data_IF_771781446572
#
_entry.id   IF_771781446572
#
_cell.length_a   1.000
_cell.length_b   1.000
_cell.length_c   1.000
_cell.angle_alpha   90.00
_cell.angle_beta   90.00
_cell.angle_gamma   90.00
#
_symmetry.space_group_name_H-M   'P 1'
#
loop_
_entity.id
_entity.type
_entity.pdbx_description
1 polymer ?
#
# COMPACT_ATOMS: atom_id res chain seq x y z
N UNK A 1 -17.98 -22.10 2.12
CA UNK A 1 -18.82 -21.36 1.51
C UNK A 1 -17.67 -20.94 0.37
N UNK A 2 -17.34 -21.59 -1.16
CA UNK A 2 -16.13 -20.71 -1.50
C UNK A 2 -16.89 -19.70 -2.40
N UNK A 3 -16.62 -18.44 -1.70
CA UNK A 3 -17.27 -16.93 -2.37
C UNK A 3 -16.82 -17.12 -3.97
N UNK A 4 -17.02 -17.28 -4.81
CA UNK A 4 -16.80 -16.85 -6.61
C UNK A 4 -15.65 -15.55 -6.16
N UNK A 5 -14.16 -15.92 -6.23
CA UNK A 5 -13.69 -14.89 -6.49
C UNK A 5 -13.75 -13.80 -7.89
N UNK A 6 -14.43 -12.60 -7.74
CA UNK A 6 -14.77 -11.61 -8.78
C UNK A 6 -13.97 -10.89 -8.84
N UNK A 7 -13.45 -10.57 -10.17
CA UNK A 7 -12.80 -9.14 -10.48
C UNK A 7 -12.90 -7.99 -10.79
N UNK A 8 -12.59 -6.72 -9.96
CA UNK A 8 -13.12 -5.82 -9.89
C UNK A 8 -11.80 -4.59 -10.26
N UNK A 9 -11.83 -3.66 -11.52
CA UNK A 9 -11.13 -2.69 -11.22
C UNK A 9 -10.63 -2.04 -10.28
N UNK A 10 -9.83 -1.49 -10.06
CA UNK A 10 -9.19 0.04 -9.06
C UNK A 10 -10.25 1.04 -9.48
N UNK A 11 -10.54 1.66 -8.35
CA UNK A 11 -11.44 2.85 -8.70
C UNK A 11 -10.32 4.26 -9.12
N UNK A 12 -11.24 4.81 -9.72
CA UNK A 12 -10.10 6.37 -10.15
C UNK A 12 -10.93 7.25 -9.76
N UNK A 13 -10.06 7.86 -8.40
CA UNK A 13 -10.61 8.81 -7.21
C UNK A 13 -9.58 10.12 -7.38
N UNK A 14 -10.73 11.06 -7.21
CA UNK A 14 -9.86 12.49 -7.14
C UNK A 14 -9.66 12.45 -6.01
N UNK A 15 -8.24 13.88 -5.28
CA UNK A 15 -8.62 13.72 -4.09
C UNK A 15 -9.63 14.09 -2.95
N UNK A 16 -10.77 14.42 -3.38
CA UNK A 16 -11.23 15.14 -2.51
C UNK A 16 -12.52 13.43 -2.33
N UNK A 17 -12.71 12.48 -3.24
CA UNK A 17 -13.28 11.22 -2.79
C UNK A 17 -12.59 10.40 -1.89
N UNK A 18 -10.84 10.60 -2.15
CA UNK A 18 -9.73 9.75 -1.34
C UNK A 18 -9.98 10.39 0.24
N UNK A 19 -10.11 11.86 0.30
CA UNK A 19 -10.45 12.21 1.40
C UNK A 19 -11.34 12.03 2.04
N UNK A 20 -12.93 11.72 1.49
CA UNK A 20 -14.04 11.48 2.10
C UNK A 20 -13.99 10.25 2.66
N UNK A 21 -13.35 9.11 1.82
CA UNK A 21 -13.11 7.24 2.33
C UNK A 21 -12.32 7.80 3.44
N UNK A 22 -11.63 8.43 3.21
CA UNK A 22 -10.53 8.30 4.43
C UNK A 22 -11.72 8.96 5.93
N UNK A 23 -12.00 9.69 5.80
CA UNK A 23 -13.37 10.79 6.83
C UNK A 23 -14.15 9.26 7.48
N UNK A 24 -14.82 8.80 6.54
CA UNK A 24 -15.66 7.87 6.59
C UNK A 24 -15.27 6.48 7.37
N UNK A 25 -14.08 6.11 6.98
CA UNK A 25 -13.30 5.45 7.58
C UNK A 25 -13.56 3.84 7.63
N UNK A 26 -14.60 3.72 6.55
CA UNK A 26 -15.18 2.41 6.31
C UNK A 26 -13.83 1.40 5.92
N UNK A 27 -14.35 0.25 6.53
CA UNK A 27 -13.18 -1.30 6.62
C UNK A 27 -12.72 -1.56 5.07
N UNK A 28 -13.68 -1.84 3.99
CA UNK A 28 -14.04 -2.03 2.57
C UNK A 28 -13.61 -1.09 2.25
N UNK A 29 -14.09 -0.14 2.20
CA UNK A 29 -13.05 1.27 1.01
C UNK A 29 -11.44 1.14 1.93
N UNK A 30 -11.46 1.27 2.87
CA UNK A 30 -9.71 1.29 2.96
C UNK A 30 -9.00 0.19 2.94
N UNK A 31 -9.76 -1.38 2.78
CA UNK A 31 -8.48 -2.43 2.08
C UNK A 31 -8.42 -2.03 0.76
N UNK A 32 -9.09 -1.13 0.44
CA UNK A 32 -8.89 -1.13 -1.48
C UNK A 32 -7.99 0.15 -2.06
N UNK A 33 -8.46 1.32 -0.88
CA UNK A 33 -8.00 2.87 -1.20
C UNK A 33 -6.33 2.74 -1.45
N UNK A 34 -5.68 1.94 -0.85
CA UNK A 34 -3.80 2.18 -1.00
C UNK A 34 -3.81 1.61 -2.20
N UNK A 35 -4.49 0.77 -3.00
CA UNK A 35 -4.25 -0.18 -4.54
C UNK A 35 -4.65 1.01 -5.39
N UNK A 36 -5.94 2.04 -5.39
CA UNK A 36 -6.34 2.47 -5.94
C UNK A 36 -5.87 4.08 -6.09
N UNK A 37 -4.83 4.32 -5.09
CA UNK A 37 -4.31 5.93 -4.77
C UNK A 37 -3.09 5.06 -5.58
N UNK A 38 -2.51 4.15 -5.63
CA UNK A 38 -1.03 3.76 -5.82
C UNK A 38 -1.35 3.29 -7.38
N UNK A 39 -2.06 3.09 -8.09
CA UNK A 39 -2.47 2.54 -9.69
C UNK A 39 -2.62 4.02 -10.44
N UNK A 40 -4.18 4.46 -9.62
CA UNK A 40 -4.11 5.67 -10.44
C UNK A 40 -4.08 7.21 -10.26
N UNK A 41 -4.11 7.57 -9.13
CA UNK A 41 -3.67 8.95 -8.99
C UNK A 41 -2.58 9.56 -9.42
N UNK A 42 -2.54 10.48 -9.94
CA UNK A 42 -1.77 11.21 -10.57
C UNK A 42 -0.59 11.84 -9.66
N UNK A 43 -0.73 12.50 -8.89
CA UNK A 43 0.20 13.24 -7.63
C UNK A 43 0.62 11.94 -7.04
N UNK A 44 1.80 11.36 -7.15
CA UNK A 44 2.55 10.34 -6.36
C UNK A 44 2.86 10.67 -5.08
N UNK A 45 2.84 11.81 -4.54
CA UNK A 45 3.47 12.59 -3.69
C UNK A 45 2.03 12.43 -2.39
N UNK A 46 0.70 12.79 -2.61
CA UNK A 46 -0.57 12.46 -2.12
C UNK A 46 -0.70 11.08 -2.20
N UNK A 47 -0.70 10.32 -3.27
CA UNK A 47 -0.97 8.63 -2.94
C UNK A 47 0.30 7.93 -2.24
N UNK A 48 1.54 8.17 -2.24
CA UNK A 48 2.27 8.42 -0.45
C UNK A 48 1.93 8.62 0.43
N UNK A 49 1.34 9.71 1.09
CA UNK A 49 1.02 10.41 2.25
C UNK A 49 -0.20 9.67 2.57
N UNK A 50 -1.06 9.34 1.49
CA UNK A 50 -2.68 8.09 2.02
C UNK A 50 -2.04 7.04 2.15
N UNK A 51 -1.16 6.14 1.80
CA UNK A 51 -0.37 4.71 2.12
C UNK A 51 0.06 5.36 3.39
N UNK A 52 1.33 6.24 4.18
CA UNK A 52 1.45 6.43 5.40
C UNK A 52 0.53 6.76 6.12
N UNK A 53 -0.61 7.34 6.03
CA UNK A 53 -1.51 7.70 6.58
C UNK A 53 -2.52 5.99 7.33
N UNK A 54 -2.81 5.51 6.60
CA UNK A 54 -3.42 4.18 6.13
C UNK A 54 -2.16 3.02 7.18
N UNK A 55 -1.02 2.96 6.84
CA UNK A 55 -0.04 2.67 7.47
C UNK A 55 0.04 2.49 9.28
N UNK A 56 -0.81 3.69 9.95
CA UNK A 56 -1.11 3.44 11.67
C UNK A 56 -2.40 3.17 11.71
N UNK A 57 -3.38 2.50 10.44
CA UNK A 57 -4.75 2.04 10.75
C UNK A 57 -5.09 0.87 11.97
N UNK A 58 -5.74 0.73 12.66
CA UNK A 58 -6.01 -0.77 13.73
C UNK A 58 -5.76 -2.07 13.13
N UNK A 59 -6.51 -2.14 11.80
CA UNK A 59 -6.54 -3.52 11.38
C UNK A 59 -4.59 -3.60 10.61
N UNK A 60 -4.62 -5.09 10.73
CA UNK A 60 -3.50 -5.43 9.95
C UNK A 60 -3.45 -5.35 8.64
N UNK A 61 -4.83 -6.00 7.67
CA UNK A 61 -5.19 -5.91 6.64
C UNK A 61 -4.93 -4.36 6.17
N UNK A 62 -5.63 -3.39 6.68
CA UNK A 62 -5.68 -2.20 6.10
C UNK A 62 -3.74 -1.46 5.94
N UNK A 63 -2.95 -1.89 7.28
CA UNK A 63 -1.74 -1.71 7.21
C UNK A 63 -0.77 -2.53 6.30
N UNK A 64 -0.85 -3.47 6.01
CA UNK A 64 -0.76 -4.49 4.91
C UNK A 64 -1.01 -4.11 3.52
N UNK A 65 -1.86 -3.76 3.05
CA UNK A 65 -2.29 -3.07 1.81
C UNK A 65 -2.21 -1.14 1.67
N UNK A 66 -1.38 -0.97 3.01
CA UNK A 66 -0.48 0.41 2.76
C UNK A 66 1.21 -0.16 2.51
N UNK A 67 1.24 -0.65 2.77
CA UNK A 67 2.73 -1.32 2.22
C UNK A 67 2.57 -1.74 0.77
N UNK A 68 1.43 -2.25 0.42
CA UNK A 68 0.88 -2.74 -1.18
C UNK A 68 1.05 -1.58 -2.18
N UNK A 69 0.38 -0.28 -1.30
CA UNK A 69 0.08 1.01 -1.80
C UNK A 69 1.52 1.17 -2.40
N UNK A 70 2.44 1.41 -1.13
CA UNK A 70 3.52 1.82 -1.71
C UNK A 70 4.57 1.50 -3.29
N UNK A 71 4.47 -0.26 -3.00
CA UNK A 71 4.71 -1.18 -4.08
C UNK A 71 4.37 -0.58 -5.57
N UNK A 72 2.79 -0.11 -5.38
CA UNK A 72 1.98 0.40 -6.44
C UNK A 72 2.49 1.44 -6.84
N UNK A 73 2.60 2.20 -6.14
CA UNK A 73 3.78 3.74 -6.17
C UNK A 73 4.84 3.41 -6.61
N UNK A 74 5.92 2.80 -6.39
CA UNK A 74 7.14 2.55 -7.24
C UNK A 74 7.17 2.00 -8.56
N UNK A 75 5.65 0.67 -9.02
CA UNK A 75 5.41 0.41 -9.91
C UNK A 75 4.96 1.69 -10.90
N UNK A 76 4.36 2.26 -10.57
CA UNK A 76 2.87 2.74 -11.69
C UNK A 76 4.19 4.40 -12.10
N UNK A 77 4.54 4.94 -10.74
CA UNK A 77 5.17 6.37 -10.70
C UNK A 77 6.69 6.10 -10.57
N UNK A 78 7.62 5.40 -10.11
CA UNK A 78 9.12 5.40 -10.07
C UNK A 78 9.64 6.17 -8.92
N UNK A 79 8.60 6.80 -8.04
CA UNK A 79 8.91 7.62 -7.05
C UNK A 79 8.26 7.32 -5.67
N UNK A 80 8.89 7.20 -4.61
CA UNK A 80 8.89 6.96 -3.08
C UNK A 80 10.22 8.08 -1.85
N UNK A 81 9.86 8.55 -1.20
CA UNK A 81 10.20 9.03 -0.10
C UNK A 81 11.19 8.20 0.69
N UNK A 82 12.19 7.45 0.49
CA UNK A 82 12.94 6.45 1.12
C UNK A 82 12.95 6.39 2.82
N UNK A 83 12.91 7.54 3.13
CA UNK A 83 13.23 7.91 4.76
C UNK A 83 11.90 7.64 5.46
N UNK A 84 10.89 7.83 4.59
CA UNK A 84 9.61 7.71 5.44
C UNK A 84 8.97 6.78 5.12
N UNK A 85 9.02 5.95 3.62
CA UNK A 85 8.90 4.64 3.65
C UNK A 85 8.97 3.46 4.47
N UNK A 86 10.39 3.57 4.22
CA UNK A 86 11.42 2.62 5.01
C UNK A 86 10.97 1.79 6.20
N UNK A 87 10.97 2.78 7.02
CA UNK A 87 10.50 2.36 8.63
C UNK A 87 9.18 1.77 9.32
N UNK A 88 8.04 2.34 7.89
CA UNK A 88 6.95 1.70 7.33
C UNK A 88 7.35 0.22 7.73
N UNK A 89 7.78 -0.13 6.50
CA UNK A 89 7.96 -1.54 5.74
C UNK A 89 8.23 -2.64 6.07
N UNK A 90 9.79 -1.58 7.26
CA UNK A 90 10.59 -2.93 7.83
C UNK A 90 9.39 -2.70 9.53
N UNK A 91 8.78 -1.93 9.97
CA UNK A 91 8.15 -2.51 10.97
C UNK A 91 6.69 -3.25 10.58
N UNK A 92 5.88 -2.97 9.49
CA UNK A 92 4.87 -4.00 9.15
C UNK A 92 5.62 -5.43 8.99
N UNK A 93 6.93 -5.57 8.42
CA UNK A 93 7.41 -6.99 8.10
C UNK A 93 7.36 -7.38 9.30
N UNK A 94 8.04 -6.93 10.29
CA UNK A 94 7.92 -7.33 12.39
C UNK A 94 7.03 -7.99 12.54
N UNK A 95 5.93 -6.82 12.42
CA UNK A 95 4.81 -7.59 13.43
C UNK A 95 3.66 -7.26 12.62
N UNK A 96 3.44 -7.57 10.81
CA UNK A 96 2.48 -8.05 10.67
C UNK A 96 2.34 -9.24 10.41
N UNK A 97 2.52 -10.37 10.84
CA UNK A 97 2.58 -11.58 10.82
C UNK A 97 1.31 -12.88 10.10
N UNK A 98 0.11 -11.81 9.66
CA UNK A 98 -0.90 -12.33 9.57
C UNK A 98 -1.34 -12.05 8.05
N UNK A 99 -0.31 -11.15 7.45
CA UNK A 99 -0.43 -11.16 5.67
C UNK A 99 1.11 -10.70 5.57
N UNK A 100 1.77 -11.17 6.19
CA UNK A 100 3.53 -11.23 5.73
C UNK A 100 3.35 -11.40 4.64
N UNK A 101 3.03 -12.37 3.92
CA UNK A 101 3.33 -12.65 2.33
C UNK A 101 3.36 -11.19 1.66
N UNK A 102 2.30 -10.82 1.47
CA UNK A 102 2.02 -9.53 1.27
C UNK A 102 3.03 -8.50 1.15
N UNK A 103 3.66 -8.26 2.34
CA UNK A 103 4.57 -7.07 2.61
C UNK A 103 5.80 -7.32 1.92
N UNK A 104 6.27 -9.03 2.04
CA UNK A 104 7.61 -9.11 1.18
C UNK A 104 7.33 -9.47 -0.05
N UNK A 105 6.31 -9.22 -0.67
CA UNK A 105 5.83 -9.36 -2.27
C UNK A 105 6.35 -7.94 -2.48
N UNK A 106 5.17 -7.08 -1.81
CA UNK A 106 5.69 -5.98 -1.85
C UNK A 106 6.73 -4.98 -1.87
N UNK A 107 8.12 -5.99 -0.69
CA UNK A 107 9.23 -5.26 -0.91
C UNK A 107 9.80 -5.77 -1.89
N UNK A 108 9.65 -6.69 -2.51
CA UNK A 108 10.53 -7.22 -3.94
C UNK A 108 10.06 -6.29 -4.86
N UNK A 109 8.83 -5.89 -5.07
CA UNK A 109 8.35 -4.55 -6.21
C UNK A 109 9.16 -3.34 -5.88
N UNK A 110 9.56 -3.43 -4.64
CA UNK A 110 9.85 -1.42 -4.53
C UNK A 110 11.32 -1.81 -4.26
N UNK A 111 11.58 -2.90 -4.44
CA UNK A 111 13.57 -3.34 -4.15
C UNK A 111 13.54 -3.06 -5.66
N UNK A 112 13.09 -3.57 -6.82
CA UNK A 112 12.99 -3.87 -7.61
C UNK A 112 12.66 -2.38 -8.55
N UNK A 113 11.74 -1.76 -8.33
CA UNK A 113 11.76 -0.31 -9.20
C UNK A 113 11.91 0.99 -8.77
N UNK A 114 12.76 0.80 -7.23
CA UNK A 114 13.34 1.93 -6.60
C UNK A 114 14.67 1.57 -6.61
N UNK A 115 14.86 0.43 -7.48
CA UNK A 115 16.59 -0.18 -7.19
C UNK A 115 17.15 0.40 -5.34
N UNK A 116 16.11 -0.17 -4.44
CA UNK A 116 16.58 -0.80 -3.19
C UNK A 116 16.69 -1.67 -2.66
N UNK A 117 17.45 -1.92 -1.31
CA UNK A 117 17.69 -3.07 -0.58
C UNK A 117 17.09 -3.11 0.80
N UNK A 118 16.00 -3.06 0.70
CA UNK A 118 15.28 -3.00 1.72
C UNK A 118 14.80 -4.71 1.76
N UNK A 119 15.52 -4.85 3.28
CA UNK A 119 15.09 -6.67 3.31
C UNK A 119 15.21 -7.41 2.47
N UNK A 120 16.27 -8.31 2.24
CA UNK A 120 16.91 -9.06 0.94
C UNK A 120 16.51 -10.27 1.68
N UNK A 121 15.83 -11.18 1.16
CA UNK A 121 15.89 -12.32 1.17
C UNK A 121 17.10 -13.02 1.32
N UNK A 122 17.87 -13.30 2.33
CA UNK A 122 19.69 -14.06 1.80
C UNK A 122 18.69 -15.55 1.41
N UNK A 123 19.37 -15.80 0.30
CA UNK A 123 19.44 -17.11 -0.41
C UNK A 123 20.56 -17.71 0.37
#
# INVERSE_FOLDING_TARGET
MNEKQMYKPLDYLSSNEVRERLNRNQLDELLTLPLSVGENHPNWKFAQDVCVYLSSHESSAVRANAVLGFAYISRTKGQLEKHIVKPIILRELRENVEHNWRIVDSIEDINLFMNWNLASKKN
#
